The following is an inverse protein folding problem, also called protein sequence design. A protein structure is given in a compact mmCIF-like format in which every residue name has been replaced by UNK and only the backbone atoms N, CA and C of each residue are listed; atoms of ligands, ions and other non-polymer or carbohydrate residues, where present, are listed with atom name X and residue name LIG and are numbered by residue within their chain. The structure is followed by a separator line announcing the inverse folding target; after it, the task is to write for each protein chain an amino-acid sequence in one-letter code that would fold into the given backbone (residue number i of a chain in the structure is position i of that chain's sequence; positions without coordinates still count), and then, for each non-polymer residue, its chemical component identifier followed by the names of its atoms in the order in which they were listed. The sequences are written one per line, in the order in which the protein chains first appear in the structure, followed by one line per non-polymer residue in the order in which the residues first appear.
data_IF_365396092392
#
_entry.id   IF_365396092392
#
_cell.length_a   1.000
_cell.length_b   1.000
_cell.length_c   1.000
_cell.angle_alpha   90.00
_cell.angle_beta   90.00
_cell.angle_gamma   90.00
#
_symmetry.space_group_name_H-M   'P 1'
#
loop_
_entity.id
_entity.type
_entity.pdbx_description
1 polymer ?
#
# COMPACT_ATOMS: atom_id res chain seq x y z
N UNK A 1 12.23 40.60 3.36
CA UNK A 1 12.51 39.60 2.05
C UNK A 1 11.73 38.20 2.90
N UNK A 2 11.75 37.33 1.81
CA UNK A 2 11.09 36.32 1.66
C UNK A 2 11.98 35.04 2.34
N UNK A 3 13.70 35.32 1.88
CA UNK A 3 14.34 34.30 1.91
C UNK A 3 15.49 35.00 2.60
N UNK A 4 16.22 33.80 3.31
CA UNK A 4 17.37 34.22 4.32
C UNK A 4 18.69 33.53 3.90
N UNK A 5 19.95 33.78 3.94
CA UNK A 5 20.98 33.20 3.30
C UNK A 5 21.36 32.45 4.71
N UNK A 6 21.35 30.98 4.51
CA UNK A 6 22.16 30.44 6.16
C UNK A 6 23.58 29.63 5.38
N UNK A 7 24.17 28.93 6.55
CA UNK A 7 25.29 28.09 6.03
C UNK A 7 25.32 26.83 5.75
N UNK A 8 23.85 26.66 5.04
CA UNK A 8 23.70 25.61 4.56
C UNK A 8 22.64 26.05 2.77
N UNK A 9 22.57 27.21 2.58
CA UNK A 9 21.76 28.06 1.74
C UNK A 9 20.97 28.53 1.90
N UNK A 10 20.08 28.32 1.01
CA UNK A 10 18.67 30.02 1.10
C UNK A 10 17.48 28.99 2.01
N UNK A 11 16.92 29.68 3.16
CA UNK A 11 15.83 29.00 3.76
C UNK A 11 14.95 30.49 3.88
N UNK A 12 13.76 29.63 3.94
CA UNK A 12 13.04 31.06 4.51
C UNK A 12 12.72 31.43 5.50
N UNK A 13 12.29 32.66 5.39
CA UNK A 13 11.63 33.89 6.44
C UNK A 13 10.68 33.46 7.12
N UNK A 14 10.19 33.93 8.38
CA UNK A 14 9.06 33.45 9.23
C UNK A 14 7.98 34.09 8.42
N UNK A 15 8.31 35.61 7.63
CA UNK A 15 7.10 36.14 6.30
C UNK A 15 7.19 35.35 5.29
N UNK A 16 8.59 34.93 4.86
CA UNK A 16 8.18 34.10 3.45
C UNK A 16 8.04 32.14 3.74
N UNK A 17 7.43 32.03 5.19
CA UNK A 17 6.28 30.39 5.41
C UNK A 17 5.28 31.13 5.37
N UNK A 18 5.22 32.32 6.04
CA UNK A 18 3.65 32.80 5.63
C UNK A 18 3.27 33.24 4.48
N UNK A 19 4.08 33.93 3.40
CA UNK A 19 3.45 34.20 2.01
C UNK A 19 3.37 32.81 1.30
N UNK A 20 4.16 31.98 1.50
CA UNK A 20 4.09 30.32 1.10
C UNK A 20 2.55 29.76 1.57
N UNK A 21 2.33 29.82 2.24
CA UNK A 21 1.02 29.28 2.84
C UNK A 21 -0.02 29.86 2.01
N UNK A 22 0.12 31.10 1.73
CA UNK A 22 -1.56 32.05 1.13
C UNK A 22 -0.99 31.77 -0.54
N UNK A 23 0.31 31.49 -0.90
CA UNK A 23 0.16 31.41 -2.26
C UNK A 23 0.14 29.54 -2.60
N UNK A 24 0.21 28.91 -1.96
CA UNK A 24 -0.02 27.78 -1.84
C UNK A 24 -1.59 27.65 -2.11
N UNK A 25 -1.94 28.36 -0.74
CA UNK A 25 -3.57 27.91 -0.63
C UNK A 25 -4.44 28.66 -2.01
N UNK A 26 -3.71 29.97 -2.39
CA UNK A 26 -4.40 30.44 -3.90
C UNK A 26 -4.09 29.35 -5.18
N UNK A 27 -2.59 28.94 -5.36
CA UNK A 27 -2.85 27.91 -6.47
C UNK A 27 -3.84 26.77 -6.19
N UNK A 28 -4.01 26.41 -5.13
CA UNK A 28 -4.89 25.14 -4.63
C UNK A 28 -5.77 25.38 -5.32
N UNK A 29 -6.88 26.78 -5.09
CA UNK A 29 -7.81 26.89 -5.25
C UNK A 29 -8.16 26.75 -6.77
N UNK A 30 -7.11 27.62 -7.84
CA UNK A 30 -7.41 27.47 -9.27
C UNK A 30 -7.15 25.93 -9.34
N UNK A 31 -6.05 25.19 -9.36
CA UNK A 31 -5.91 24.01 -9.56
C UNK A 31 -7.36 22.98 -9.05
N UNK A 32 -8.04 23.67 -8.41
CA UNK A 32 -9.48 22.83 -8.00
C UNK A 32 -10.31 23.51 -9.01
N UNK A 33 -10.32 25.06 -9.37
CA UNK A 33 -11.24 24.97 -10.00
C UNK A 33 -10.83 24.63 -11.64
N UNK A 34 -9.79 24.59 -11.98
CA UNK A 34 -9.19 23.40 -13.31
C UNK A 34 -9.35 22.37 -13.44
N UNK A 35 -9.39 21.40 -11.77
CA UNK A 35 -9.97 20.35 -12.37
C UNK A 35 -11.54 20.30 -12.31
N UNK A 36 -11.96 21.26 -11.53
CA UNK A 36 -13.80 20.86 -11.89
C UNK A 36 -14.07 21.08 -13.26
N UNK A 37 -13.77 21.70 -14.36
CA UNK A 37 -13.69 22.18 -15.74
C UNK A 37 -13.61 20.96 -16.42
N UNK A 38 -12.25 20.31 -15.71
CA UNK A 38 -12.09 18.56 -16.24
C UNK A 38 -12.60 18.02 -16.73
N UNK A 39 -13.20 17.82 -15.08
CA UNK A 39 -13.94 16.66 -14.60
C UNK A 39 -15.27 16.82 -15.27
N UNK A 40 -15.87 17.81 -15.34
CA UNK A 40 -17.08 18.16 -16.13
C UNK A 40 -17.29 17.42 -17.64
N UNK A 41 -15.91 17.80 -17.98
CA UNK A 41 -15.52 17.13 -19.16
C UNK A 41 -15.19 15.76 -19.53
N UNK A 42 -15.06 14.68 -18.39
CA UNK A 42 -14.61 13.59 -17.94
C UNK A 42 -15.64 12.62 -16.80
N UNK A 43 -16.64 13.14 -16.75
CA UNK A 43 -17.91 12.66 -15.98
C UNK A 43 -17.91 11.07 -15.85
N UNK A 44 -17.38 10.38 -17.49
CA UNK A 44 -17.43 9.17 -17.01
C UNK A 44 -16.73 8.15 -16.05
N UNK A 45 -15.52 8.81 -15.28
CA UNK A 45 -14.57 8.24 -15.09
C UNK A 45 -14.43 8.23 -13.28
N UNK A 46 -14.36 6.55 -13.45
CA UNK A 46 -14.50 6.42 -11.96
C UNK A 46 -13.20 6.54 -11.10
N UNK A 47 -12.54 7.45 -10.30
CA UNK A 47 -11.45 7.37 -10.53
C UNK A 47 -11.02 6.84 -8.63
N UNK A 48 -10.43 6.16 -8.67
CA UNK A 48 -9.60 5.26 -7.76
C UNK A 48 -8.19 5.53 -7.35
N UNK A 49 -7.92 5.29 -5.97
CA UNK A 49 -6.83 5.58 -5.35
C UNK A 49 -6.52 4.55 -4.44
N UNK A 50 -5.35 3.69 -4.32
CA UNK A 50 -5.21 2.49 -3.73
C UNK A 50 -3.62 2.78 -3.54
N UNK A 51 -3.50 1.81 -2.46
CA UNK A 51 -1.94 1.33 -2.22
C UNK A 51 -1.40 0.22 -3.32
N UNK A 52 -0.48 0.75 -3.77
CA UNK A 52 0.40 0.46 -4.75
C UNK A 52 0.49 -1.37 -5.15
N UNK A 53 0.72 -1.77 -3.75
CA UNK A 53 0.78 -3.69 -3.60
C UNK A 53 -0.98 -4.18 -3.87
N UNK A 54 -1.77 -3.48 -2.69
CA UNK A 54 -3.31 -3.50 -3.05
C UNK A 54 -3.87 -3.19 -4.33
N UNK A 55 -3.52 -1.81 -5.40
CA UNK A 55 -4.12 -2.00 -6.56
C UNK A 55 -3.62 -3.20 -7.47
N UNK A 56 -2.18 -3.22 -7.54
CA UNK A 56 -1.91 -4.74 -8.66
C UNK A 56 -2.39 -5.54 -8.48
N UNK A 57 -1.96 -6.43 -7.17
CA UNK A 57 -2.25 -7.36 -6.49
C UNK A 57 -4.01 -7.97 -5.92
N UNK A 58 -4.69 -7.18 -5.47
CA UNK A 58 -6.18 -7.54 -5.10
C UNK A 58 -7.33 -6.65 -6.14
N UNK A 59 -6.80 -5.44 -6.47
CA UNK A 59 -7.82 -4.61 -7.27
C UNK A 59 -7.79 -4.84 -9.23
N UNK A 60 -6.78 -4.78 -9.41
CA UNK A 60 -6.59 -4.89 -10.78
C UNK A 60 -7.45 -6.40 -11.26
N UNK A 61 -6.92 -7.42 -10.26
CA UNK A 61 -7.61 -8.95 -11.47
C UNK A 61 -9.10 -8.92 -11.14
N UNK A 62 -9.81 -7.75 -10.75
CA UNK A 62 -11.47 -7.61 -10.62
C UNK A 62 -11.82 -6.68 -11.08
N UNK A 63 -10.98 -5.93 -11.45
CA UNK A 63 -11.57 -4.49 -12.64
C UNK A 63 -11.66 -4.98 -13.74
N UNK A 64 -11.55 -6.51 -14.82
CA UNK A 64 -12.24 -7.01 -15.25
C UNK A 64 -13.56 -7.03 -15.48
N UNK A 65 -13.83 -8.21 -14.24
CA UNK A 65 -15.45 -8.62 -14.01
C UNK A 65 -16.31 -7.15 -13.27
N UNK A 66 -16.01 -5.82 -12.76
CA UNK A 66 -15.87 -4.73 -12.39
C UNK A 66 -16.88 -4.28 -14.12
N UNK A 67 -15.73 -3.71 -14.70
CA UNK A 67 -15.69 -3.50 -16.30
C UNK A 67 -17.25 -3.72 -16.89
N UNK A 68 -17.06 -5.78 -17.16
CA UNK A 68 -18.23 -6.44 -17.43
C UNK A 68 -19.40 -5.67 -17.05
N UNK A 69 -19.77 -5.68 -16.06
CA UNK A 69 -20.67 -5.35 -15.18
C UNK A 69 -21.42 -3.61 -15.25
N UNK A 70 -19.91 -3.03 -15.34
CA UNK A 70 -20.60 -1.30 -15.48
C UNK A 70 -19.53 -0.98 -16.79
N UNK A 71 -20.04 -1.58 -18.06
CA UNK A 71 -19.48 -1.02 -19.18
C UNK A 71 -19.22 -0.05 -19.84
N UNK A 72 -20.08 1.15 -18.95
CA UNK A 72 -20.41 2.70 -19.52
C UNK A 72 -19.22 3.47 -18.83
N UNK A 73 -19.06 2.99 -17.51
CA UNK A 73 -18.11 3.43 -16.87
C UNK A 73 -16.13 3.16 -17.03
N UNK A 74 -15.48 4.42 -17.02
CA UNK A 74 -13.82 4.12 -17.52
C UNK A 74 -13.43 4.29 -16.06
N UNK A 75 -12.46 3.50 -15.76
CA UNK A 75 -11.91 3.29 -14.94
C UNK A 75 -10.86 4.06 -14.90
N UNK A 76 -10.20 5.16 -13.71
CA UNK A 76 -8.45 5.69 -13.82
C UNK A 76 -8.12 5.06 -12.78
N UNK A 77 -7.14 4.02 -12.18
CA UNK A 77 -6.64 3.80 -11.28
C UNK A 77 -5.15 4.15 -10.67
N UNK A 78 -5.17 4.94 -9.80
CA UNK A 78 -3.62 5.78 -9.74
C UNK A 78 -3.21 5.04 -8.04
N UNK A 79 -2.15 4.98 -7.64
CA UNK A 79 -1.49 4.07 -6.77
C UNK A 79 -0.24 4.90 -6.18
N UNK A 80 -0.51 5.31 -4.99
CA UNK A 80 0.65 5.67 -4.34
C UNK A 80 0.33 5.36 -2.76
N UNK A 81 1.36 5.93 -1.47
CA UNK A 81 1.16 6.52 -0.11
C UNK A 81 0.70 7.74 0.16
N UNK A 82 0.70 8.55 -0.79
CA UNK A 82 0.33 9.78 -0.05
C UNK A 82 -0.95 9.44 0.59
N UNK A 83 -1.10 10.91 1.49
CA UNK A 83 -2.65 10.91 2.12
C UNK A 83 -3.16 11.48 0.64
N UNK A 84 -4.61 11.53 0.91
CA UNK A 84 -5.59 11.94 -0.59
C UNK A 84 -6.32 12.71 0.07
N UNK A 85 -6.35 13.80 -0.60
CA UNK A 85 -7.46 15.15 -0.04
C UNK A 85 -8.86 15.36 -1.61
N UNK A 86 -9.92 14.11 -1.30
CA UNK A 86 -11.20 14.41 -1.76
C UNK A 86 -11.67 15.53 -2.90
N UNK A 87 -11.23 16.83 -2.11
CA UNK A 87 -11.93 18.23 -2.94
C UNK A 87 -10.47 18.34 -3.53
N UNK A 88 -9.34 17.93 -3.61
CA UNK A 88 -8.14 18.27 -4.21
C UNK A 88 -7.84 17.58 -5.38
N UNK A 89 -7.27 16.08 -5.07
CA UNK A 89 -6.75 15.31 -5.81
C UNK A 89 -7.72 14.41 -6.88
N UNK A 90 -9.50 14.74 -6.45
CA UNK A 90 -10.24 14.14 -7.55
C UNK A 90 -10.12 12.78 -7.92
N UNK A 91 -10.66 12.54 -6.54
CA UNK A 91 -10.80 10.66 -6.60
C UNK A 91 -11.96 10.52 -5.85
N UNK A 92 -12.73 9.82 -6.55
CA UNK A 92 -14.07 9.26 -5.84
C UNK A 92 -14.13 8.36 -4.99
N UNK A 93 -13.02 7.52 -5.17
CA UNK A 93 -12.77 6.31 -3.86
C UNK A 93 -11.00 6.36 -3.46
N UNK A 94 -10.67 5.74 -2.41
CA UNK A 94 -9.46 5.86 -2.19
C UNK A 94 -9.43 4.44 -1.30
N UNK A 95 -9.04 3.63 -1.45
CA UNK A 95 -8.66 2.08 -0.86
C UNK A 95 -7.41 1.87 0.31
N UNK A 96 -7.07 2.31 1.26
CA UNK A 96 -6.16 2.02 2.10
C UNK A 96 -6.13 1.28 3.09
N UNK A 97 -5.29 1.00 3.79
CA UNK A 97 -5.19 0.30 4.91
C UNK A 97 -4.98 0.88 6.35
N UNK A 98 -5.65 0.57 7.58
CA UNK A 98 -5.42 1.64 8.84
C UNK A 98 -6.73 1.57 9.11
N UNK A 99 -7.11 2.07 10.40
CA UNK A 99 -8.60 2.51 10.52
C UNK A 99 -9.01 3.57 10.01
N UNK A 100 -10.30 3.42 10.51
CA UNK A 100 -11.19 4.17 9.88
C UNK A 100 -11.41 5.48 10.69
N UNK A 101 -10.93 6.45 10.37
CA UNK A 101 -10.99 8.04 11.33
C UNK A 101 -11.70 9.43 10.83
N UNK A 102 -12.28 8.82 9.69
CA UNK A 102 -12.96 10.15 8.90
C UNK A 102 -14.47 10.06 9.15
N UNK A 103 -14.79 10.98 10.27
CA UNK A 103 -16.23 11.35 10.43
C UNK A 103 -16.88 11.80 9.15
N UNK A 104 -16.82 12.07 8.00
CA UNK A 104 -16.83 12.98 7.21
C UNK A 104 -17.34 12.27 5.69
N UNK A 105 -16.58 11.10 5.79
CA UNK A 105 -16.84 10.26 4.44
C UNK A 105 -17.40 8.84 4.86
N UNK A 106 -17.68 8.40 3.81
CA UNK A 106 -18.42 7.04 4.01
C UNK A 106 -17.43 5.99 3.98
N UNK A 107 -17.22 5.30 4.85
CA UNK A 107 -16.36 4.11 4.88
C UNK A 107 -17.24 2.99 4.88
N UNK A 108 -16.21 1.95 3.99
CA UNK A 108 -16.64 0.56 4.11
C UNK A 108 -15.62 -0.70 4.27
N UNK A 109 -15.18 -1.36 5.07
CA UNK A 109 -14.24 -1.84 5.40
C UNK A 109 -14.52 -3.43 4.89
N UNK A 110 -13.18 -3.64 4.12
CA UNK A 110 -13.12 -4.97 3.66
C UNK A 110 -12.82 -5.82 4.82
N UNK A 111 -13.65 -6.89 4.87
CA UNK A 111 -13.48 -8.02 6.27
C UNK A 111 -12.30 -8.94 6.02
N UNK A 112 -12.05 -9.66 6.85
CA UNK A 112 -11.47 -11.14 6.62
C UNK A 112 -9.73 -11.21 6.28
N UNK A 113 -9.09 -10.28 6.51
CA UNK A 113 -7.72 -10.00 6.24
C UNK A 113 -7.41 -10.91 7.17
N UNK A 114 -6.19 -11.62 7.08
CA UNK A 114 -5.63 -11.90 8.27
C UNK A 114 -3.69 -11.94 7.42
N UNK A 115 -2.81 -11.72 8.47
CA UNK A 115 -1.20 -12.01 8.55
C UNK A 115 -0.82 -13.45 8.41
N UNK A 116 -0.21 -13.86 7.41
CA UNK A 116 0.11 -15.03 7.52
C UNK A 116 1.61 -15.33 6.79
N UNK A 117 2.66 -16.48 7.55
CA UNK A 117 3.59 -16.63 6.69
C UNK A 117 3.11 -17.55 4.99
N UNK A 118 3.85 -16.60 3.95
CA UNK A 118 3.46 -17.45 3.06
C UNK A 118 5.02 -17.95 2.45
N UNK A 119 4.77 -19.52 1.46
CA UNK A 119 6.71 -19.42 0.64
C UNK A 119 5.82 -20.33 -0.20
N UNK A 120 6.62 -20.35 -1.25
CA UNK A 120 6.53 -21.50 -2.64
C UNK A 120 7.10 -22.67 -2.15
N UNK A 121 6.33 -23.83 -2.90
CA UNK A 121 6.18 -25.16 -2.51
C UNK A 121 7.78 -25.51 -3.48
N UNK A 122 8.11 -25.01 -3.81
CA UNK A 122 10.32 -24.87 -4.41
C UNK A 122 11.04 -24.66 -3.27
N UNK A 123 10.49 -23.95 -2.57
CA UNK A 123 11.45 -23.24 -1.27
C UNK A 123 11.42 -24.41 -0.14
N UNK A 124 10.67 -25.02 0.05
CA UNK A 124 9.51 -25.75 1.19
C UNK A 124 9.97 -27.02 0.87
N UNK A 125 10.34 -27.55 -0.48
CA UNK A 125 10.93 -28.64 -0.98
C UNK A 125 12.42 -29.14 -0.18
N UNK A 126 11.56 -30.17 0.66
CA UNK A 126 12.86 -30.94 1.27
C UNK A 126 13.25 -29.94 2.81
N UNK A 127 12.68 -29.29 2.93
CA UNK A 127 12.04 -28.51 4.67
C UNK A 127 11.19 -28.94 5.20
N UNK A 128 11.02 -29.30 6.20
CA UNK A 128 9.73 -29.87 6.81
C UNK A 128 9.62 -28.80 8.56
N UNK A 129 8.39 -27.39 7.83
CA UNK A 129 8.40 -26.50 8.87
C UNK A 129 7.32 -26.70 9.18
N UNK A 130 7.15 -27.53 10.52
CA UNK A 130 5.59 -27.73 11.14
C UNK A 130 5.89 -26.78 12.45
N UNK A 131 6.91 -25.73 13.13
CA UNK A 131 6.68 -24.95 14.07
C UNK A 131 7.48 -23.72 13.56
N UNK A 132 6.53 -22.62 14.63
CA UNK A 132 7.81 -21.60 14.90
C UNK A 132 8.81 -21.06 14.71
N UNK A 133 9.68 -22.42 15.49
CA UNK A 133 10.93 -22.48 15.79
C UNK A 133 11.83 -23.04 14.17
N UNK A 134 10.90 -23.98 13.57
CA UNK A 134 11.45 -24.13 12.37
C UNK A 134 11.31 -22.98 11.01
N UNK A 135 10.17 -22.11 11.17
CA UNK A 135 10.03 -21.07 10.38
C UNK A 135 11.27 -20.17 10.62
N UNK A 136 11.87 -19.86 11.73
CA UNK A 136 12.93 -19.11 12.40
C UNK A 136 14.42 -19.37 11.88
N UNK A 137 14.38 -20.64 11.57
CA UNK A 137 15.81 -21.62 10.89
C UNK A 137 15.31 -21.11 9.39
N UNK A 138 14.27 -20.66 8.66
CA UNK A 138 14.37 -20.27 7.34
C UNK A 138 14.52 -19.01 7.19
N UNK A 139 14.95 -18.78 6.33
CA UNK A 139 14.97 -17.58 5.05
C UNK A 139 14.38 -16.72 5.26
N UNK A 140 13.75 -15.62 5.96
CA UNK A 140 12.82 -14.61 6.12
C UNK A 140 13.22 -13.41 5.51
N UNK A 141 11.79 -13.21 4.55
CA UNK A 141 12.20 -11.86 3.78
C UNK A 141 11.05 -10.92 4.62
N UNK A 142 11.34 -9.23 4.33
CA UNK A 142 10.81 -8.32 5.37
C UNK A 142 10.38 -7.10 3.97
N UNK A 143 8.99 -6.85 4.41
CA UNK A 143 8.86 -5.80 3.82
C UNK A 143 7.97 -4.91 4.61
N UNK A 144 8.74 -3.76 4.43
CA UNK A 144 8.62 -2.26 5.39
C UNK A 144 6.93 -1.89 5.16
N UNK A 145 6.22 -2.29 4.00
CA UNK A 145 5.19 -1.61 3.81
C UNK A 145 3.75 -2.40 3.99
N UNK A 146 4.48 -3.85 5.16
CA UNK A 146 2.99 -4.40 5.84
C UNK A 146 3.09 -3.41 7.79
N UNK A 147 1.64 -2.99 8.09
CA UNK A 147 1.39 -2.84 9.16
C UNK A 147 1.86 -3.74 10.18
N UNK A 148 1.40 -5.51 10.21
CA UNK A 148 1.93 -6.34 10.99
C UNK A 148 3.63 -6.71 10.27
N UNK A 149 4.51 -6.43 10.78
CA UNK A 149 5.69 -6.94 10.54
C UNK A 149 5.68 -8.14 11.76
N UNK A 150 6.67 -9.18 11.20
CA UNK A 150 7.20 -10.29 11.87
C UNK A 150 7.09 -10.23 13.39
N UNK A 151 7.76 -8.98 13.74
CA UNK A 151 8.13 -8.58 15.26
C UNK A 151 6.79 -8.46 16.01
N UNK A 152 5.85 -8.06 15.43
CA UNK A 152 4.21 -7.84 15.93
C UNK A 152 3.49 -9.44 15.78
N UNK A 153 3.91 -10.18 15.09
CA UNK A 153 3.76 -11.33 14.61
C UNK A 153 4.09 -12.30 15.53
N UNK A 154 5.52 -12.72 15.72
CA UNK A 154 5.83 -13.23 16.49
C UNK A 154 5.80 -13.13 17.94
N UNK A 155 5.34 -11.73 18.34
CA UNK A 155 5.04 -11.18 19.74
C UNK A 155 3.54 -11.63 20.03
N UNK A 156 2.64 -11.65 18.90
CA UNK A 156 1.41 -12.09 19.56
C UNK A 156 1.57 -13.77 19.29
N UNK A 157 2.48 -14.70 18.95
CA UNK A 157 2.57 -16.23 19.32
C UNK A 157 3.58 -16.48 20.12
N UNK A 158 3.93 -15.01 21.45
CA UNK A 158 4.67 -15.49 22.31
C UNK A 158 6.41 -15.61 22.12
N UNK A 159 6.88 -15.18 21.38
CA UNK A 159 8.37 -15.65 20.52
C UNK A 159 8.52 -14.52 21.41
N UNK A 160 10.16 -14.77 21.86
CA UNK A 160 10.83 -13.84 22.47
C UNK A 160 11.89 -14.22 21.92
N UNK A 161 13.49 -13.17 22.29
CA UNK A 161 14.70 -13.06 21.67
C UNK A 161 15.12 -13.40 20.64
N UNK A 162 14.42 -13.16 19.60
CA UNK A 162 14.40 -13.96 17.91
C UNK A 162 15.28 -12.94 17.40
N UNK A 163 16.23 -12.92 16.52
CA UNK A 163 16.84 -12.33 15.92
C UNK A 163 16.62 -12.65 14.63
N UNK A 164 16.37 -10.32 14.51
CA UNK A 164 15.75 -10.14 13.30
C UNK A 164 17.02 -10.31 12.20
N UNK A 165 17.35 -11.60 11.41
CA UNK A 165 17.66 -11.91 10.31
C UNK A 165 17.50 -11.93 8.94
N UNK A 166 17.19 -10.89 8.42
CA UNK A 166 16.35 -10.97 7.28
C UNK A 166 17.19 -10.51 6.06
N UNK A 167 17.27 -12.01 5.03
CA UNK A 167 18.09 -12.25 4.13
C UNK A 167 17.67 -11.30 3.08
N UNK A 168 16.34 -10.70 2.66
CA UNK A 168 16.00 -8.96 1.60
C UNK A 168 14.96 -8.34 2.69
N UNK A 169 14.97 -7.03 2.70
CA UNK A 169 13.86 -5.83 2.63
C UNK A 169 13.74 -5.55 1.67
N UNK A 170 12.59 -5.50 1.68
CA UNK A 170 11.38 -4.76 0.55
C UNK A 170 10.49 -3.57 0.87
N UNK A 171 10.53 -2.71 0.06
CA UNK A 171 9.80 -1.67 0.66
C UNK A 171 8.41 -1.76 -0.13
N UNK A 172 7.88 -2.54 -0.89
CA UNK A 172 6.65 -2.98 -1.29
C UNK A 172 6.13 -4.75 -1.06
N UNK A 173 5.04 -4.56 -0.63
CA UNK A 173 4.27 -5.88 -0.71
C UNK A 173 4.38 -7.20 -1.44
N UNK A 174 4.16 -6.26 -3.13
CA UNK A 174 4.11 -7.02 -4.20
C UNK A 174 5.55 -7.46 -4.26
N UNK A 175 6.96 -7.18 -4.15
CA UNK A 175 8.07 -7.40 -4.20
C UNK A 175 8.59 -8.56 -3.41
N UNK A 176 8.15 -8.34 -1.90
CA UNK A 176 8.21 -9.65 -1.29
C UNK A 176 7.35 -11.08 -1.79
N UNK A 177 6.16 -10.90 -2.09
CA UNK A 177 5.26 -11.99 -2.46
C UNK A 177 6.24 -12.64 -4.14
N UNK A 178 6.48 -11.82 -4.91
CA UNK A 178 7.26 -12.26 -5.92
C UNK A 178 8.86 -12.56 -5.34
N UNK A 179 9.24 -12.45 -4.74
CA UNK A 179 10.77 -13.18 -3.89
C UNK A 179 10.39 -14.53 -3.68
N UNK A 180 9.64 -14.01 -2.86
CA UNK A 180 8.91 -15.92 -2.15
C UNK A 180 8.42 -16.53 -3.28
N UNK A 181 7.25 -16.22 -4.61
CA UNK A 181 7.06 -16.76 -5.25
C UNK A 181 8.58 -17.73 -5.93
N UNK A 182 9.83 -16.82 -6.01
CA UNK A 182 10.68 -17.30 -6.45
C UNK A 182 11.74 -18.47 -5.96
N UNK A 183 11.01 -18.51 -5.11
CA UNK A 183 11.90 -19.76 -4.15
C UNK A 183 12.88 -19.01 -3.13
N UNK A 184 12.78 -18.16 -2.86
CA UNK A 184 13.85 -17.15 -2.44
C UNK A 184 13.86 -16.76 -0.71
N UNK A 185 12.80 -17.64 0.36
CA UNK A 185 12.68 -17.52 1.32
C UNK A 185 10.28 -17.55 1.69
N UNK A 186 10.49 -17.21 2.79
CA UNK A 186 9.13 -17.16 3.36
C UNK A 186 9.01 -15.50 3.99
N UNK A 187 7.60 -15.37 3.19
CA UNK A 187 7.11 -13.84 3.64
C UNK A 187 6.19 -13.94 4.79
N UNK A 188 6.00 -12.75 5.46
CA UNK A 188 4.89 -12.17 6.23
C UNK A 188 3.55 -11.38 5.64
N UNK A 189 2.65 -11.77 5.13
CA UNK A 189 1.63 -10.87 4.48
C UNK A 189 0.38 -11.34 4.58
N UNK A 190 -0.20 -10.15 3.80
CA UNK A 190 -2.13 -10.30 4.18
C UNK A 190 -2.14 -11.26 3.20
N UNK A 191 -3.36 -12.30 3.37
CA UNK A 191 -4.18 -13.48 2.72
C UNK A 191 -4.81 -12.53 1.96
N UNK A 192 -5.06 -11.30 1.51
CA UNK A 192 -5.58 -10.56 0.51
C UNK A 192 -4.66 -10.51 -0.45
N UNK A 193 -3.47 -10.13 -0.56
CA UNK A 193 -2.51 -9.75 -1.16
C UNK A 193 -1.76 -10.89 -1.72
N UNK A 194 -1.41 -11.77 -1.10
CA UNK A 194 -1.14 -13.08 -1.28
C UNK A 194 -1.76 -14.30 -2.24
N UNK A 195 -3.16 -13.62 -1.83
CA UNK A 195 -4.53 -14.40 -2.76
C UNK A 195 -4.52 -15.41 -3.75
N UNK A 196 -4.65 -14.49 -5.19
CA UNK A 196 -4.16 -14.80 -6.19
C UNK A 196 -3.14 -15.88 -6.37
N UNK A 197 -1.46 -15.45 -5.79
CA UNK A 197 -0.25 -16.39 -5.92
C UNK A 197 -0.80 -17.50 -5.09
N UNK A 198 -1.62 -18.04 -4.02
CA UNK A 198 -2.59 -19.17 -3.58
C UNK A 198 -3.58 -19.89 -3.75
N UNK A 199 -4.24 -19.13 -4.72
CA UNK A 199 -5.14 -19.83 -5.69
C UNK A 199 -4.43 -20.35 -7.02
N UNK A 200 -3.51 -19.87 -7.62
CA UNK A 200 -2.54 -20.21 -8.47
C UNK A 200 -1.42 -21.09 -7.72
N UNK A 201 -1.37 -21.89 -6.52
CA UNK A 201 -0.38 -22.74 -5.79
C UNK A 201 0.91 -21.96 -6.28
N UNK A 202 1.28 -21.03 -6.41
CA UNK A 202 2.76 -19.76 -6.91
C UNK A 202 3.19 -20.45 -4.89
N UNK A 203 2.15 -19.97 -4.02
CA UNK A 203 2.42 -19.73 -2.70
C UNK A 203 1.68 -20.65 -2.09
N UNK A 204 2.12 -21.01 -0.72
CA UNK A 204 1.50 -22.06 0.22
C UNK A 204 1.83 -21.40 1.76
N UNK A 205 0.29 -21.21 2.44
CA UNK A 205 0.41 -20.32 3.97
C UNK A 205 1.48 -21.12 4.74
#
# INVERSE_FOLDING_TARGET
KIFSRSSKGMVLTTIGEKYLKEVSGALNIIGQATNQVINDIHQDYLRIHSAPSFGLLWLMPRLDKFRQAWPELKISLTCSYESIQFSRDNIDIDIRHGLSQWPTLVVKTIKNERVLPFSSSTYLAGRDVQSIEDLLACDLIHSDSTLIGWSNWLSWHKVRGWNKNFIFNFDRSYMSIEAARMGMGIILESNLLAGQSVSQRHLEP
#
